data_IF_387933181543
#
_entry.id   IF_387933181543
#
_cell.length_a   1.000
_cell.length_b   1.000
_cell.length_c   1.000
_cell.angle_alpha   90.00
_cell.angle_beta   90.00
_cell.angle_gamma   90.00
#
_symmetry.space_group_name_H-M   'P 1'
#
loop_
_entity.id
_entity.type
_entity.pdbx_description
1 polymer ?
#
# COMPACT_ATOMS: atom_id res chain seq x y z
N UNK A 1 13.44 -12.65 -29.56
CA UNK A 1 14.55 -13.79 -28.72
C UNK A 1 13.94 -13.21 -27.01
N UNK A 2 12.95 -13.98 -26.39
CA UNK A 2 12.31 -13.98 -24.86
C UNK A 2 13.72 -13.82 -24.14
N UNK A 3 14.60 -12.83 -23.63
CA UNK A 3 15.59 -13.07 -22.70
C UNK A 3 15.40 -14.48 -22.17
N UNK A 4 16.60 -15.09 -21.79
CA UNK A 4 16.93 -16.26 -20.90
C UNK A 4 17.09 -15.46 -19.13
N UNK A 5 15.31 -15.74 -18.68
CA UNK A 5 15.03 -14.83 -17.53
C UNK A 5 15.34 -16.23 -16.55
N UNK A 6 16.43 -16.09 -15.44
CA UNK A 6 16.75 -16.65 -14.35
C UNK A 6 16.01 -16.96 -13.98
N UNK A 7 15.84 -18.14 -13.42
CA UNK A 7 14.56 -18.99 -12.62
C UNK A 7 15.32 -20.20 -11.69
N UNK A 8 14.28 -20.47 -10.89
CA UNK A 8 14.75 -21.68 -9.73
C UNK A 8 14.63 -23.23 -10.64
N UNK A 9 15.48 -23.61 -10.45
CA UNK A 9 15.70 -24.96 -11.03
C UNK A 9 14.80 -25.69 -10.78
N UNK A 10 14.01 -25.77 -9.56
CA UNK A 10 13.21 -27.10 -8.82
C UNK A 10 12.10 -26.79 -8.90
N UNK A 11 11.35 -25.07 -9.04
CA UNK A 11 9.73 -25.12 -9.14
C UNK A 11 9.47 -23.74 -10.37
N UNK A 12 10.56 -23.71 -10.69
CA UNK A 12 10.63 -22.26 -12.11
C UNK A 12 10.24 -20.86 -11.65
N UNK A 13 10.42 -20.73 -10.30
CA UNK A 13 10.39 -19.11 -9.59
C UNK A 13 11.55 -18.17 -9.85
N UNK A 14 10.78 -17.02 -10.77
CA UNK A 14 11.93 -16.76 -11.64
C UNK A 14 11.65 -14.63 -11.42
N UNK A 15 10.89 -14.89 -10.33
CA UNK A 15 11.18 -13.17 -9.60
C UNK A 15 12.26 -12.96 -8.77
N UNK A 16 13.05 -11.60 -9.59
CA UNK A 16 14.22 -11.41 -9.05
C UNK A 16 14.44 -11.53 -7.69
N UNK A 17 13.67 -10.83 -6.73
CA UNK A 17 13.69 -10.76 -5.26
C UNK A 17 13.95 -12.08 -4.85
N UNK A 18 13.23 -13.43 -5.04
CA UNK A 18 12.70 -14.71 -4.54
C UNK A 18 13.81 -15.47 -4.75
N UNK A 19 14.86 -15.23 -5.74
CA UNK A 19 16.31 -15.81 -5.85
C UNK A 19 16.66 -15.92 -4.64
N UNK A 20 17.49 -16.35 -4.44
CA UNK A 20 18.65 -16.46 -2.59
C UNK A 20 19.88 -16.09 -2.98
N UNK A 21 20.29 -16.57 -4.55
CA UNK A 21 21.68 -16.73 -5.25
C UNK A 21 21.67 -16.94 -6.38
N UNK A 22 22.42 -15.99 -7.57
CA UNK A 22 21.78 -16.44 -8.86
C UNK A 22 22.72 -17.76 -9.26
N UNK A 23 24.02 -17.77 -8.18
CA UNK A 23 25.03 -19.11 -8.53
C UNK A 23 24.61 -20.66 -8.15
N UNK A 24 23.47 -20.62 -7.26
CA UNK A 24 22.90 -21.48 -6.51
C UNK A 24 21.51 -22.25 -7.08
N UNK A 25 20.82 -21.01 -8.17
CA UNK A 25 20.05 -21.57 -9.14
C UNK A 25 18.63 -21.70 -8.53
N UNK A 26 18.43 -20.91 -6.98
CA UNK A 26 17.22 -21.75 -6.16
C UNK A 26 16.26 -20.46 -5.51
N UNK A 27 15.39 -20.11 -5.70
CA UNK A 27 14.26 -19.58 -4.70
C UNK A 27 14.73 -19.80 -3.33
N UNK A 28 14.41 -18.55 -2.25
CA UNK A 28 14.75 -18.89 -1.16
C UNK A 28 13.90 -20.09 -0.45
N UNK A 29 12.35 -20.07 -0.77
CA UNK A 29 11.26 -21.81 -0.56
C UNK A 29 12.20 -23.26 -0.82
N UNK A 30 12.70 -22.96 -2.06
CA UNK A 30 13.75 -24.10 -2.76
C UNK A 30 15.18 -24.32 -1.64
N UNK A 31 15.66 -23.36 -1.37
CA UNK A 31 16.80 -23.31 -0.75
C UNK A 31 16.74 -23.35 0.93
N UNK A 32 15.85 -23.25 1.41
CA UNK A 32 15.43 -23.14 2.74
C UNK A 32 15.32 -24.86 3.15
N UNK A 33 15.67 -25.11 4.57
CA UNK A 33 16.01 -26.36 5.27
C UNK A 33 15.55 -26.26 7.11
N UNK A 34 15.18 -24.79 7.15
CA UNK A 34 14.84 -24.49 8.73
C UNK A 34 13.79 -24.04 9.02
N UNK A 35 12.89 -23.51 8.50
CA UNK A 35 11.30 -23.04 8.71
C UNK A 35 10.00 -24.38 8.40
N UNK A 36 9.52 -24.25 9.19
CA UNK A 36 8.35 -25.18 9.54
C UNK A 36 7.76 -24.73 8.24
N UNK A 37 6.98 -26.00 7.43
CA UNK A 37 6.41 -25.67 6.79
C UNK A 37 4.70 -25.53 6.74
N UNK A 38 3.90 -24.77 5.90
CA UNK A 38 2.79 -24.51 5.99
C UNK A 38 2.07 -23.81 4.74
N UNK A 39 0.82 -23.60 4.85
CA UNK A 39 0.34 -22.01 3.62
C UNK A 39 0.53 -21.20 3.82
N UNK A 40 0.79 -20.64 2.81
CA UNK A 40 1.29 -19.07 2.70
C UNK A 40 0.03 -17.92 2.26
N UNK A 41 -0.29 -17.28 3.18
CA UNK A 41 -1.47 -16.33 3.07
C UNK A 41 -1.27 -15.55 2.13
N UNK A 42 -0.42 -15.14 0.91
CA UNK A 42 -0.43 -14.48 0.03
C UNK A 42 -0.49 -15.16 -1.36
N UNK A 43 -0.13 -15.99 -1.41
CA UNK A 43 0.11 -17.18 -2.25
C UNK A 43 -0.91 -18.17 -2.51
N UNK A 44 -1.27 -18.59 -1.39
CA UNK A 44 -2.35 -19.50 -1.09
C UNK A 44 -1.62 -21.09 -1.56
N UNK A 45 -0.48 -21.47 -1.93
CA UNK A 45 0.58 -22.50 -1.76
C UNK A 45 0.36 -23.32 -0.51
N UNK A 46 0.49 -24.61 -0.65
CA UNK A 46 0.76 -25.28 0.97
C UNK A 46 1.86 -25.90 0.83
N UNK A 47 2.59 -26.34 1.86
CA UNK A 47 3.31 -26.89 2.02
C UNK A 47 4.77 -26.19 1.92
N UNK A 48 4.88 -24.93 1.93
CA UNK A 48 5.93 -23.64 1.68
C UNK A 48 6.32 -23.64 2.95
N UNK A 49 7.91 -22.83 3.31
CA UNK A 49 8.57 -22.57 4.17
C UNK A 49 8.25 -21.36 4.62
N UNK A 50 7.78 -20.90 6.01
CA UNK A 50 7.04 -20.06 6.40
C UNK A 50 7.87 -19.14 7.27
N UNK A 51 7.57 -17.85 7.39
CA UNK A 51 7.90 -16.52 8.12
C UNK A 51 7.07 -15.35 8.38
N UNK A 52 7.20 -14.92 9.60
CA UNK A 52 5.94 -13.88 10.22
C UNK A 52 6.93 -12.74 9.37
N UNK A 53 5.79 -12.10 8.35
CA UNK A 53 6.22 -10.69 7.69
C UNK A 53 4.80 -9.67 8.65
N UNK A 54 5.75 -8.67 8.56
CA UNK A 54 5.43 -7.21 9.26
C UNK A 54 4.56 -6.59 8.23
N UNK A 55 2.46 -6.30 8.43
CA UNK A 55 2.53 -5.50 7.06
C UNK A 55 2.96 -4.15 6.99
N UNK A 56 3.52 -3.08 8.20
CA UNK A 56 3.81 -2.12 7.97
C UNK A 56 5.08 -1.58 7.84
N UNK A 57 6.02 -2.60 7.23
CA UNK A 57 7.30 -2.23 7.08
C UNK A 57 8.37 -2.23 8.24
N UNK A 58 7.30 -2.04 9.53
CA UNK A 58 8.46 -2.10 10.91
C UNK A 58 8.95 -3.45 11.18
N UNK A 59 9.84 -3.24 11.60
CA UNK A 59 10.69 -4.58 12.44
C UNK A 59 10.25 -4.83 13.66
N UNK A 60 9.08 -4.58 14.29
CA UNK A 60 8.17 -4.51 15.58
C UNK A 60 7.14 -3.89 14.79
N UNK A 61 6.33 -4.26 14.33
CA UNK A 61 5.04 -3.30 13.75
C UNK A 61 4.10 -5.19 14.96
N UNK A 62 2.94 -4.82 15.45
CA UNK A 62 2.45 -6.23 15.86
C UNK A 62 1.49 -6.95 15.12
N UNK A 63 1.70 -6.54 14.18
CA UNK A 63 0.64 -7.03 12.67
C UNK A 63 1.28 -7.80 12.18
N UNK A 64 1.37 -9.07 11.92
CA UNK A 64 2.04 -10.25 10.95
C UNK A 64 1.13 -10.92 10.30
N UNK A 65 1.74 -11.61 9.46
CA UNK A 65 1.14 -12.57 8.78
C UNK A 65 2.03 -13.65 8.50
N UNK A 66 1.91 -14.90 8.48
CA UNK A 66 2.62 -16.14 8.16
C UNK A 66 2.52 -16.24 6.14
N UNK A 67 3.72 -15.90 6.01
CA UNK A 67 4.08 -16.02 4.26
C UNK A 67 5.15 -16.99 4.07
N UNK A 68 4.99 -17.45 2.73
CA UNK A 68 6.62 -18.09 2.79
C UNK A 68 7.97 -17.10 1.96
N UNK A 69 8.94 -17.47 1.94
CA UNK A 69 9.92 -17.24 2.21
C UNK A 69 10.30 -16.26 0.57
N UNK A 70 9.37 -16.93 -0.47
CA UNK A 70 9.61 -16.16 -1.79
C UNK A 70 8.20 -14.85 -1.66
N UNK A 71 7.24 -14.91 -1.05
CA UNK A 71 6.51 -13.62 -1.14
C UNK A 71 7.03 -12.99 -0.30
N UNK A 72 7.93 -13.53 1.02
CA UNK A 72 8.26 -12.11 2.19
C UNK A 72 9.37 -11.65 1.46
N UNK A 73 10.31 -11.98 0.70
CA UNK A 73 11.09 -11.57 -0.11
C UNK A 73 10.70 -10.61 -0.79
N UNK A 74 9.83 -10.66 -1.88
CA UNK A 74 8.62 -9.74 -2.55
C UNK A 74 8.52 -8.78 -1.90
N UNK A 75 7.21 -8.90 -0.65
CA UNK A 75 6.80 -7.72 0.38
C UNK A 75 7.99 -6.91 0.87
N UNK A 76 9.13 -7.56 1.37
CA UNK A 76 10.57 -6.94 2.25
C UNK A 76 10.88 -5.83 0.95
N UNK A 77 10.85 -6.57 -0.24
CA UNK A 77 11.45 -5.70 -1.48
C UNK A 77 10.55 -4.41 -2.03
N UNK A 78 9.13 -4.48 -1.79
CA UNK A 78 8.50 -3.46 -1.95
C UNK A 78 8.23 -2.18 -1.09
N UNK A 79 8.30 -2.83 0.21
CA UNK A 79 8.31 -1.90 1.55
C UNK A 79 9.85 -1.40 1.92
N UNK A 80 10.68 -1.22 1.31
CA UNK A 80 12.03 -0.75 1.39
C UNK A 80 11.84 0.40 0.63
N UNK A 81 11.45 0.68 -0.36
CA UNK A 81 11.42 1.52 -1.46
C UNK A 81 9.96 2.26 -1.05
N UNK A 82 8.95 2.07 0.45
CA UNK A 82 8.47 3.19 0.73
C UNK A 82 9.38 4.60 0.68
N UNK A 83 8.58 5.59 1.20
CA UNK A 83 9.14 7.01 1.23
C UNK A 83 9.64 6.72 3.27
N UNK A 84 10.02 7.65 3.38
CA UNK A 84 10.91 7.97 4.47
C UNK A 84 10.28 8.56 5.78
N UNK A 85 8.66 8.59 5.78
CA UNK A 85 8.10 8.98 6.55
C UNK A 85 7.53 8.41 7.69
N UNK A 86 8.59 7.48 8.19
CA UNK A 86 8.50 6.50 9.29
C UNK A 86 9.01 7.29 10.80
N UNK A 87 9.77 8.55 10.86
CA UNK A 87 10.52 9.09 11.47
C UNK A 87 9.04 10.01 12.55
N UNK A 88 7.92 10.46 11.62
CA UNK A 88 7.49 11.31 12.46
C UNK A 88 5.91 10.81 12.98
N UNK A 89 5.40 9.98 12.29
CA UNK A 89 4.16 9.52 13.38
C UNK A 89 3.65 8.16 13.06
N UNK A 90 2.69 7.08 14.22
CA UNK A 90 2.15 6.31 13.94
C UNK A 90 1.02 6.24 12.96
N UNK A 91 1.18 6.26 11.60
CA UNK A 91 0.37 6.51 10.47
C UNK A 91 -0.64 5.12 10.28
N UNK A 92 -1.44 4.75 10.31
CA UNK A 92 -2.32 4.38 10.03
C UNK A 92 -2.62 4.14 8.63
N UNK A 93 -1.96 4.99 7.62
CA UNK A 93 -1.20 4.75 6.38
C UNK A 93 -0.41 3.63 5.99
N UNK A 94 0.44 3.35 6.40
CA UNK A 94 1.51 2.25 6.83
C UNK A 94 0.39 1.20 6.63
N UNK A 95 -0.05 0.96 7.24
CA UNK A 95 -1.36 -0.82 7.54
C UNK A 95 -2.17 -0.66 6.05
N UNK A 96 -2.44 0.70 5.68
CA UNK A 96 -3.37 0.41 5.07
C UNK A 96 -2.27 0.32 3.41
N UNK A 97 -1.06 1.21 3.53
CA UNK A 97 -0.18 0.27 2.09
C UNK A 97 0.30 -0.78 2.43
N UNK A 98 0.84 -1.25 3.33
CA UNK A 98 1.25 -3.14 3.76
C UNK A 98 -0.20 -4.02 3.39
N UNK A 99 -1.45 -3.77 3.02
CA UNK A 99 -2.42 -4.70 3.11
C UNK A 99 -2.27 -4.19 1.46
N UNK A 100 -2.57 -2.86 1.12
CA UNK A 100 -2.23 -2.60 -0.63
C UNK A 100 -1.23 -3.98 -1.45
N UNK A 101 -0.05 -4.02 -1.10
CA UNK A 101 1.30 -4.81 -1.44
C UNK A 101 0.26 -6.07 -1.26
N UNK A 102 -0.09 -6.25 0.15
CA UNK A 102 -0.39 -7.63 0.31
C UNK A 102 -1.36 -8.39 -0.46
N UNK A 103 -2.67 -7.55 -0.47
CA UNK A 103 -3.89 -7.73 -1.64
C UNK A 103 -3.01 -7.85 -3.28
N UNK A 104 -2.30 -6.83 -3.41
CA UNK A 104 -1.83 -7.06 -4.96
C UNK A 104 -0.91 -8.25 -5.18
N UNK A 105 -0.12 -8.86 -4.66
CA UNK A 105 0.72 -10.00 -4.48
C UNK A 105 -0.03 -11.15 -4.35
N UNK A 106 -1.29 -11.04 -3.81
CA UNK A 106 -2.12 -11.93 -3.51
C UNK A 106 -3.03 -12.19 -4.70
N UNK A 107 -3.50 -11.39 -5.75
CA UNK A 107 -4.44 -11.26 -6.84
C UNK A 107 -3.62 -11.83 -7.85
N UNK A 108 -2.23 -11.18 -8.09
CA UNK A 108 -1.20 -11.96 -9.00
C UNK A 108 0.22 -11.76 -8.37
N UNK A 109 1.17 -13.30 -7.77
CA UNK A 109 1.99 -12.92 -7.83
C UNK A 109 3.35 -12.71 -8.64
N UNK A 110 2.82 -12.45 -9.82
CA UNK A 110 3.70 -12.47 -11.06
C UNK A 110 3.67 -10.74 -11.31
N UNK A 111 3.23 -10.18 -10.75
CA UNK A 111 2.99 -8.44 -11.03
C UNK A 111 4.25 -7.72 -10.39
N UNK A 112 4.98 -7.13 -11.33
CA UNK A 112 6.04 -6.51 -11.24
C UNK A 112 5.55 -5.37 -10.13
N UNK A 113 6.77 -5.17 -9.26
CA UNK A 113 6.57 -3.73 -8.44
C UNK A 113 6.28 -2.50 -9.43
N UNK A 114 6.96 -2.69 -9.98
CA UNK A 114 7.37 -1.24 -11.55
C UNK A 114 5.88 -1.05 -12.17
N UNK A 115 5.21 -2.04 -12.29
CA UNK A 115 3.79 -2.14 -13.16
C UNK A 115 2.80 -1.36 -12.20
N UNK A 116 2.78 -1.90 -10.66
CA UNK A 116 1.57 -1.29 -9.71
C UNK A 116 2.14 0.05 -8.79
N UNK A 117 3.55 0.38 -9.20
CA UNK A 117 3.74 2.08 -8.53
C UNK A 117 3.39 3.22 -9.39
N UNK A 118 3.87 2.38 -10.77
CA UNK A 118 3.29 3.42 -12.06
C UNK A 118 1.53 3.53 -12.39
N UNK A 119 0.97 2.01 -12.17
CA UNK A 119 -0.36 1.93 -11.55
C UNK A 119 -1.07 2.95 -10.64
N UNK A 120 -0.69 2.93 -9.42
CA UNK A 120 -0.46 3.53 -7.89
C UNK A 120 -0.29 5.08 -8.13
N UNK A 121 0.95 5.53 -9.01
CA UNK A 121 1.08 6.77 -8.92
C UNK A 121 -0.01 7.44 -10.06
N UNK A 122 -0.54 6.97 -11.42
CA UNK A 122 -1.04 7.62 -11.91
C UNK A 122 -2.64 7.36 -11.11
N UNK A 123 -2.99 6.62 -10.42
CA UNK A 123 -4.40 6.56 -9.52
C UNK A 123 -4.32 7.37 -8.60
N UNK A 124 -3.31 8.15 -8.07
CA UNK A 124 -2.95 8.94 -7.01
C UNK A 124 -3.55 10.20 -7.69
N UNK A 125 -3.03 10.29 -8.82
CA UNK A 125 -2.84 12.13 -9.83
C UNK A 125 -4.02 11.85 -9.46
N UNK A 126 -5.36 10.39 -10.18
CA UNK A 126 -6.55 11.24 -10.55
C UNK A 126 -7.48 11.13 -9.37
N UNK A 127 -7.13 10.43 -8.40
CA UNK A 127 -7.89 10.83 -6.67
C UNK A 127 -7.44 12.30 -6.16
N UNK A 128 -6.36 12.68 -6.46
CA UNK A 128 -6.25 14.31 -6.13
C UNK A 128 -6.78 15.07 -6.85
N UNK A 129 -6.98 15.25 -8.50
CA UNK A 129 -7.44 15.95 -9.12
C UNK A 129 -8.94 15.80 -8.70
N UNK A 130 -9.68 14.32 -8.79
CA UNK A 130 -10.90 14.43 -8.03
C UNK A 130 -11.34 15.07 -6.54
N UNK A 131 -10.26 15.02 -5.45
CA UNK A 131 -10.59 15.76 -4.42
C UNK A 131 -10.44 17.02 -4.60
N UNK A 132 -9.43 17.63 -5.02
CA UNK A 132 -9.34 19.10 -6.04
C UNK A 132 -10.44 19.81 -6.33
N UNK A 133 -11.23 19.13 -7.48
CA UNK A 133 -12.07 19.39 -8.34
C UNK A 133 -13.35 19.56 -6.95
N UNK A 134 -13.77 18.26 -5.72
CA UNK A 134 -15.11 18.62 -5.34
C UNK A 134 -14.53 19.80 -4.29
N UNK A 135 -13.79 19.60 -3.62
CA UNK A 135 -13.07 21.14 -3.15
C UNK A 135 -13.47 22.35 -3.44
N UNK A 136 -13.15 22.54 -5.02
CA UNK A 136 -13.48 23.99 -5.67
C UNK A 136 -14.77 23.94 -6.07
N UNK A 137 -15.88 22.52 -6.16
CA UNK A 137 -17.64 22.86 -6.27
C UNK A 137 -17.81 23.47 -4.70
N UNK A 138 -17.69 22.63 -3.75
CA UNK A 138 -18.06 23.05 -2.26
C UNK A 138 -17.21 24.30 -2.17
N UNK A 139 -16.56 25.43 -2.47
CA UNK A 139 -16.38 26.41 -2.13
C UNK A 139 -17.20 27.30 -3.09
N UNK A 140 -18.04 26.81 -3.65
CA UNK A 140 -18.59 27.92 -4.90
C UNK A 140 -20.25 27.94 -4.06
N UNK A 141 -20.53 26.24 -3.46
CA UNK A 141 -21.55 26.39 -2.88
C UNK A 141 -21.60 27.26 -1.37
N UNK A 142 -20.60 26.98 -0.38
CA UNK A 142 -20.42 27.39 0.94
C UNK A 142 -20.65 29.18 0.87
N UNK A 143 -19.51 29.89 -0.48
CA UNK A 143 -19.15 31.11 -0.36
C UNK A 143 -20.43 31.99 -0.68
N UNK A 144 -21.72 31.78 -1.42
CA UNK A 144 -22.87 32.61 -1.49
C UNK A 144 -23.68 32.13 0.10
N UNK A 145 -23.29 31.39 0.09
CA UNK A 145 -24.36 31.07 1.64
C UNK A 145 -23.85 32.22 2.84
N UNK A 146 -22.51 32.06 2.92
CA UNK A 146 -22.19 32.70 3.87
C UNK A 146 -22.27 34.16 3.77
N UNK A 147 -22.38 34.61 2.41
CA UNK A 147 -22.20 35.94 1.92
C UNK A 147 -23.82 36.39 2.19
N UNK A 148 -24.82 35.45 1.63
CA UNK A 148 -26.41 35.43 2.12
C UNK A 148 -26.62 35.59 3.48
N UNK A 149 -26.10 35.15 4.03
CA UNK A 149 -26.19 35.02 5.51
C UNK A 149 -25.62 36.47 6.77
N UNK A 150 -24.59 36.59 5.62
CA UNK A 150 -23.96 38.17 5.83
C UNK A 150 -24.87 39.20 5.60
N UNK A 151 -25.34 39.49 4.30
CA UNK A 151 -26.14 40.22 4.13
C UNK A 151 -27.13 40.10 4.71
N UNK A 152 -28.24 39.05 5.16
CA UNK A 152 -29.25 38.57 5.99
C UNK A 152 -29.22 39.80 7.31
N UNK A 153 -28.14 39.40 7.83
CA UNK A 153 -26.98 39.78 9.28
C UNK A 153 -27.44 41.73 9.16
N UNK A 154 -26.67 41.70 7.80
CA UNK A 154 -26.63 43.21 7.98
C UNK A 154 -27.55 43.91 7.44
N UNK A 155 -28.38 43.30 7.36
CA UNK A 155 -30.15 44.09 6.82
C UNK A 155 -30.82 44.12 7.96
N UNK A 156 -30.71 42.95 9.20
CA UNK A 156 -31.44 42.88 10.25
C UNK A 156 -31.75 44.40 10.53
N UNK A 157 -32.83 45.40 11.04
CA UNK A 157 -32.97 46.28 11.68
C UNK A 157 -32.27 46.06 13.20
N UNK A 158 -31.68 47.17 13.45
CA UNK A 158 -31.25 47.59 15.03
C UNK A 158 -33.03 47.55 15.57
N UNK A 159 -33.17 45.98 16.28
CA UNK A 159 -34.60 46.19 17.25
C UNK A 159 -34.21 47.04 18.47
N UNK A 160 -34.56 48.58 18.29
CA UNK A 160 -34.41 49.22 19.54
C UNK A 160 -34.68 48.54 21.08
N UNK A 161 -34.16 48.74 21.88
CA UNK A 161 -34.36 48.45 23.07
C UNK A 161 -35.79 49.26 23.41
N UNK A 162 -36.83 48.65 24.42
CA UNK A 162 -37.97 49.28 24.92
C UNK A 162 -37.65 49.99 25.88
N UNK A 163 -38.04 51.50 25.10
CA UNK A 163 -37.78 52.46 26.94
C UNK A 163 -38.95 52.11 27.89
N UNK A 164 -38.05 51.41 29.40
CA UNK A 164 -38.84 51.55 30.95
C UNK A 164 -38.73 52.90 31.28
#
# INVERSE_FOLDING_TARGET
>A
MLADYTSCQQCGEYRKAALRKSAIGLCLNCADQKHRKGSCWVCRKNHLPLERHHFAGRKHAALTVPICLNCHALLSRRQYEWPDLWRGEPCVAFLFFGLLDYSVLSIDPAMPYELLSEQCEEMKEVVVDKAAAALIFLSKIIWPVILLALFINLMRPSVGKPKE
#
